data_IF_333183360080
#
_entry.id   IF_333183360080
#
_cell.length_a   1.000
_cell.length_b   1.000
_cell.length_c   1.000
_cell.angle_alpha   90.00
_cell.angle_beta   90.00
_cell.angle_gamma   90.00
#
_symmetry.space_group_name_H-M   'P 1'
#
loop_
_entity.id
_entity.type
_entity.pdbx_description
1 polymer ?
#
# COMPACT_ATOMS: atom_id res chain seq x y z
N UNK A 1 13.86 -0.45 -17.27
CA UNK A 1 13.21 -1.41 -16.32
C UNK A 1 12.30 -0.41 -15.63
N UNK A 2 11.29 -0.79 -14.64
CA UNK A 2 10.14 -0.19 -14.30
C UNK A 2 10.04 -0.85 -12.72
N UNK A 3 9.60 0.25 -11.83
CA UNK A 3 8.81 0.37 -10.93
C UNK A 3 7.89 0.58 -10.56
N UNK A 4 6.94 -0.32 -9.89
CA UNK A 4 5.84 -0.23 -9.64
C UNK A 4 5.67 0.18 -8.16
N UNK A 5 4.43 0.78 -8.08
CA UNK A 5 4.34 1.50 -6.83
C UNK A 5 2.79 1.01 -6.50
N UNK A 6 2.18 0.29 -5.80
CA UNK A 6 0.66 0.04 -5.16
C UNK A 6 0.08 0.84 -4.45
N UNK A 7 -1.45 0.74 -4.46
CA UNK A 7 -1.87 1.77 -3.60
C UNK A 7 -2.10 1.28 -2.74
N UNK A 8 -3.13 1.87 -1.82
CA UNK A 8 -3.68 1.48 -0.46
C UNK A 8 -3.73 -0.19 -0.45
N UNK A 9 -4.04 -0.82 0.61
CA UNK A 9 -4.41 -2.02 0.63
C UNK A 9 -4.17 -3.86 -0.69
N UNK A 10 -3.53 -2.62 -1.35
CA UNK A 10 -3.00 -3.79 -2.72
C UNK A 10 -1.78 -4.01 -2.41
N UNK A 11 -1.23 -4.21 -1.37
CA UNK A 11 0.14 -5.41 -1.07
C UNK A 11 0.24 -5.92 0.36
N UNK A 12 0.37 -7.38 0.17
CA UNK A 12 -0.04 -8.64 1.11
C UNK A 12 1.01 -7.71 2.24
N UNK A 13 0.42 -8.01 3.86
CA UNK A 13 1.04 -7.64 4.46
C UNK A 13 1.26 -9.03 5.14
N UNK A 14 2.68 -9.39 6.23
CA UNK A 14 3.52 -10.53 6.66
C UNK A 14 3.49 -10.16 8.63
N UNK A 15 3.01 -11.16 9.12
CA UNK A 15 3.59 -11.02 10.31
C UNK A 15 5.22 -11.67 10.73
N UNK A 16 5.79 -11.11 11.34
CA UNK A 16 7.09 -11.09 11.31
C UNK A 16 7.24 -11.15 13.04
N UNK A 17 6.38 -11.04 13.81
CA UNK A 17 6.29 -11.31 15.22
C UNK A 17 6.95 -12.81 16.02
N UNK A 18 7.46 -12.76 17.01
CA UNK A 18 8.67 -14.15 17.39
C UNK A 18 7.77 -14.50 18.53
N UNK A 19 7.15 -13.44 19.31
CA UNK A 19 6.83 -13.84 20.84
C UNK A 19 6.00 -14.94 20.70
N UNK A 20 5.79 -15.59 22.18
CA UNK A 20 5.14 -17.02 22.48
C UNK A 20 4.03 -16.87 21.66
N UNK A 21 3.23 -16.18 22.16
CA UNK A 21 2.01 -15.67 21.75
C UNK A 21 1.80 -14.99 19.67
N UNK A 22 2.63 -14.78 19.20
CA UNK A 22 2.59 -14.29 18.01
C UNK A 22 3.22 -15.20 16.83
N UNK A 23 4.45 -16.55 17.68
CA UNK A 23 4.92 -17.24 16.75
C UNK A 23 3.94 -18.21 15.75
N UNK A 24 2.87 -18.66 16.35
CA UNK A 24 2.33 -18.90 15.27
C UNK A 24 1.79 -18.73 14.22
N UNK A 25 1.74 -17.11 13.75
CA UNK A 25 1.32 -16.65 13.06
C UNK A 25 2.71 -16.07 11.69
N UNK A 26 4.05 -16.50 12.58
CA UNK A 26 5.39 -15.89 11.81
C UNK A 26 5.20 -16.34 10.39
N UNK A 27 5.41 -14.97 9.66
CA UNK A 27 5.57 -15.30 8.09
C UNK A 27 4.18 -15.81 7.70
N UNK A 28 2.90 -15.65 7.98
CA UNK A 28 1.98 -15.96 7.52
C UNK A 28 1.43 -14.49 7.12
N UNK A 29 0.54 -14.46 6.05
CA UNK A 29 -0.02 -13.20 5.20
C UNK A 29 -1.23 -12.82 6.39
N UNK A 30 -1.46 -11.92 6.53
CA UNK A 30 -2.32 -11.25 7.72
C UNK A 30 -3.14 -10.10 6.74
N UNK A 31 -2.61 -9.74 5.22
CA UNK A 31 -3.49 -8.91 4.46
C UNK A 31 -2.89 -9.89 3.03
N UNK A 32 -4.31 -9.88 2.02
CA UNK A 32 -3.51 -10.29 0.63
C UNK A 32 -3.60 -11.60 0.76
N UNK A 33 -4.52 -12.21 1.10
CA UNK A 33 -4.24 -14.26 0.73
C UNK A 33 -6.05 -14.51 1.37
N UNK A 34 -6.00 -15.73 0.94
CA UNK A 34 -7.29 -16.66 1.07
C UNK A 34 -7.38 -16.83 3.28
N UNK A 35 -6.38 -17.42 3.19
CA UNK A 35 -5.76 -17.01 4.73
C UNK A 35 -6.52 -15.74 5.82
N UNK A 36 -6.25 -15.13 5.12
CA UNK A 36 -6.82 -13.66 5.44
C UNK A 36 -8.77 -13.76 5.80
N UNK A 37 -8.92 -14.13 4.97
CA UNK A 37 -10.71 -14.47 5.20
C UNK A 37 -11.01 -15.17 6.45
N UNK A 38 -9.99 -16.45 6.44
CA UNK A 38 -9.95 -17.41 7.71
C UNK A 38 -10.03 -16.74 8.97
N UNK A 39 -9.07 -16.25 8.99
CA UNK A 39 -8.60 -15.22 10.04
C UNK A 39 -9.67 -14.56 10.85
N UNK A 40 -10.00 -13.01 9.83
CA UNK A 40 -11.36 -12.96 9.78
C UNK A 40 -12.23 -12.91 10.28
N UNK A 41 -12.59 -14.49 10.06
CA UNK A 41 -13.91 -15.07 10.67
C UNK A 41 -13.85 -15.89 12.02
N UNK A 42 -12.37 -16.26 12.19
CA UNK A 42 -12.14 -17.38 13.56
C UNK A 42 -11.39 -17.06 14.74
N UNK A 43 -10.91 -15.57 14.30
CA UNK A 43 -9.69 -15.19 14.84
C UNK A 43 -9.64 -13.03 14.67
N UNK A 44 -10.61 -12.95 14.84
CA UNK A 44 -10.68 -11.79 14.15
C UNK A 44 -10.35 -10.27 15.07
N UNK A 45 -10.37 -10.81 16.45
CA UNK A 45 -9.37 -9.98 17.87
C UNK A 45 -8.22 -9.73 17.22
N UNK A 46 -7.65 -10.84 17.17
CA UNK A 46 -5.96 -11.06 17.12
C UNK A 46 -5.80 -10.62 15.30
N UNK A 47 -6.23 -10.88 14.26
CA UNK A 47 -6.01 -10.00 13.11
C UNK A 47 -6.14 -8.69 12.74
N UNK A 48 -7.48 -7.88 14.22
CA UNK A 48 -7.60 -6.61 14.37
C UNK A 48 -6.28 -5.91 14.70
N UNK A 49 -5.99 -7.19 16.18
CA UNK A 49 -4.83 -6.21 16.61
C UNK A 49 -3.79 -6.22 16.03
N UNK A 50 -3.18 -7.07 15.00
CA UNK A 50 -2.22 -7.19 14.12
C UNK A 50 -2.39 -6.12 13.01
N UNK A 51 -3.24 -6.34 12.55
CA UNK A 51 -3.42 -4.87 11.57
C UNK A 51 -3.46 -3.09 12.03
N UNK A 52 -3.86 -3.42 13.15
CA UNK A 52 -4.21 -1.47 14.12
C UNK A 52 -2.77 -0.98 14.28
N UNK A 53 -2.58 0.44 14.13
CA UNK A 53 -1.09 0.69 14.51
C UNK A 53 -1.96 1.38 16.32
N UNK A 54 -0.29 1.65 16.49
CA UNK A 54 -0.48 2.17 18.18
C UNK A 54 -0.51 4.09 17.32
N UNK A 55 -1.66 4.20 18.25
CA UNK A 55 -2.01 5.92 17.51
C UNK A 55 -0.90 7.12 18.24
N UNK A 56 -0.31 6.72 18.88
CA UNK A 56 0.65 7.53 19.31
C UNK A 56 1.95 7.76 18.74
N UNK A 57 2.50 6.55 18.19
CA UNK A 57 3.96 6.50 17.32
C UNK A 57 3.31 6.29 15.89
N UNK A 58 2.51 5.86 15.68
CA UNK A 58 1.55 5.25 14.21
C UNK A 58 2.39 4.26 13.50
N UNK A 59 3.24 3.64 14.55
CA UNK A 59 4.04 1.98 13.82
C UNK A 59 3.28 0.91 14.78
N UNK A 60 3.75 -0.28 14.52
CA UNK A 60 3.51 -1.49 14.93
C UNK A 60 3.22 -1.37 16.41
N UNK A 61 2.19 -1.44 17.18
CA UNK A 61 2.18 -2.04 18.72
C UNK A 61 2.95 -2.84 19.05
N UNK A 62 3.37 -2.77 20.79
CA UNK A 62 4.54 -3.71 20.81
C UNK A 62 4.01 -5.20 21.13
N UNK A 63 4.99 -5.88 20.93
CA UNK A 63 4.44 -7.33 20.66
C UNK A 63 4.35 -7.81 19.06
N UNK A 64 4.05 -7.11 18.22
CA UNK A 64 3.88 -7.15 16.88
C UNK A 64 4.46 -6.52 16.46
N UNK A 65 5.12 -7.43 15.17
CA UNK A 65 5.60 -6.62 13.76
C UNK A 65 5.32 -7.04 12.56
N UNK A 66 4.61 -6.27 11.82
CA UNK A 66 3.78 -6.34 10.35
C UNK A 66 4.74 -5.79 9.42
N UNK A 67 4.96 -6.46 8.28
CA UNK A 67 6.14 -5.97 7.11
C UNK A 67 5.48 -6.34 5.45
N UNK A 68 5.53 -5.59 5.04
CA UNK A 68 5.10 -5.69 3.30
C UNK A 68 5.65 -7.13 2.93
N UNK A 69 4.73 -7.77 2.23
CA UNK A 69 5.82 -8.74 1.72
C UNK A 69 5.73 -8.24 0.53
N UNK A 70 7.33 -9.17 0.19
CA UNK A 70 8.15 -8.91 -0.89
C UNK A 70 8.24 -9.48 -2.39
N UNK A 71 8.31 -9.12 -3.38
CA UNK A 71 8.14 -9.60 -5.04
C UNK A 71 7.22 -9.25 -5.70
N UNK A 72 6.81 -9.39 -6.62
CA UNK A 72 5.60 -9.34 -7.86
C UNK A 72 4.24 -10.22 -7.31
N UNK A 73 4.10 -11.08 -6.71
CA UNK A 73 3.53 -11.62 -5.71
C UNK A 73 2.53 -11.19 -4.73
N UNK A 74 3.44 -10.00 -4.37
CA UNK A 74 2.57 -9.26 -3.50
C UNK A 74 1.84 -8.62 -3.72
N UNK A 75 1.72 -8.34 -4.85
CA UNK A 75 0.36 -7.58 -5.16
C UNK A 75 -0.32 -8.06 -6.44
N UNK A 76 0.29 -9.06 -6.87
CA UNK A 76 -0.70 -10.13 -8.14
C UNK A 76 -1.64 -10.69 -7.92
N UNK A 77 -1.45 -11.39 -6.29
CA UNK A 77 -2.64 -12.25 -6.01
C UNK A 77 -3.20 -11.86 -4.90
N UNK A 78 -3.57 -10.58 -4.93
CA UNK A 78 -4.30 -10.47 -3.67
C UNK A 78 -5.31 -10.89 -3.35
N UNK A 79 -6.50 -10.98 -4.22
CA UNK A 79 -7.83 -11.45 -4.08
C UNK A 79 -8.39 -11.93 -4.93
N UNK A 80 -9.42 -12.24 -5.10
CA UNK A 80 -9.87 -12.93 -6.50
C UNK A 80 -11.09 -11.98 -6.73
N UNK A 81 -10.59 -11.65 -8.16
CA UNK A 81 -11.22 -10.25 -8.82
C UNK A 81 -10.35 -9.09 -8.46
N UNK A 82 -9.67 -9.33 -8.12
CA UNK A 82 -8.21 -7.87 -7.74
C UNK A 82 -7.58 -8.33 -8.70
N UNK A 83 -7.06 -7.98 -9.77
CA UNK A 83 -5.93 -8.25 -10.91
C UNK A 83 -4.98 -7.19 -11.40
N UNK A 84 -5.42 -5.96 -10.80
CA UNK A 84 -4.83 -4.80 -11.55
C UNK A 84 -3.47 -4.87 -11.65
N UNK A 85 -2.54 -5.63 -11.09
CA UNK A 85 -1.03 -5.37 -10.90
C UNK A 85 -0.79 -6.42 -12.13
N UNK A 86 -1.78 -7.76 -11.93
CA UNK A 86 -1.06 -9.34 -12.24
C UNK A 86 -1.19 -8.51 -14.25
N UNK A 87 -2.38 -7.51 -14.09
CA UNK A 87 -2.92 -7.44 -15.72
C UNK A 87 -1.18 -6.64 -16.20
N UNK A 88 -1.05 -5.44 -15.51
CA UNK A 88 -0.09 -4.48 -15.98
C UNK A 88 1.57 -5.61 -15.69
N UNK A 89 1.36 -6.26 -14.97
CA UNK A 89 3.01 -7.54 -15.20
C UNK A 89 2.43 -8.40 -16.35
N UNK A 90 1.50 -9.25 -16.51
CA UNK A 90 1.62 -9.85 -17.69
C UNK A 90 1.67 -9.21 -19.08
N UNK A 91 1.08 -7.42 -19.04
CA UNK A 91 1.63 -6.88 -20.34
C UNK A 91 3.11 -6.51 -20.70
N UNK A 92 3.44 -6.17 -19.85
CA UNK A 92 4.66 -5.74 -19.93
C UNK A 92 5.85 -7.60 -19.83
N UNK A 93 5.16 -8.44 -19.57
CA UNK A 93 6.00 -9.57 -19.81
C UNK A 93 5.63 -9.76 -21.28
N UNK A 94 4.71 -9.72 -21.91
CA UNK A 94 4.71 -9.86 -22.97
C UNK A 94 5.20 -8.56 -23.89
N UNK A 95 6.08 -8.18 -23.61
CA UNK A 95 6.85 -6.74 -24.55
C UNK A 95 8.33 -7.24 -23.74
N UNK A 96 8.22 -8.76 -23.04
CA UNK A 96 9.69 -8.94 -23.17
C UNK A 96 10.16 -8.25 -21.43
N UNK A 97 9.67 -8.03 -20.69
CA UNK A 97 9.70 -7.76 -18.99
C UNK A 97 9.53 -8.48 -18.38
N UNK A 98 10.83 -9.23 -17.54
CA UNK A 98 10.75 -10.14 -16.55
C UNK A 98 11.14 -9.75 -14.57
N UNK A 99 11.40 -10.10 -14.29
CA UNK A 99 11.96 -9.97 -13.14
C UNK A 99 13.08 -9.29 -12.82
N UNK A 100 13.76 -9.31 -13.71
CA UNK A 100 15.15 -8.42 -13.61
C UNK A 100 15.08 -6.67 -13.82
N UNK A 101 13.98 -6.83 -14.32
CA UNK A 101 13.29 -5.22 -14.89
C UNK A 101 12.21 -4.53 -14.59
N UNK A 102 11.30 -5.24 -13.55
CA UNK A 102 10.13 -5.05 -12.96
C UNK A 102 10.74 -5.29 -11.36
N UNK A 103 10.26 -4.06 -10.89
CA UNK A 103 10.63 -4.40 -9.30
C UNK A 103 9.17 -3.44 -8.80
N UNK A 104 8.64 -4.48 -7.71
CA UNK A 104 7.48 -3.85 -6.92
C UNK A 104 7.95 -3.28 -5.76
N UNK A 105 7.62 -2.20 -5.83
CA UNK A 105 8.09 -1.70 -4.67
C UNK A 105 7.20 -1.61 -3.27
N UNK A 106 6.95 -2.98 -2.72
CA UNK A 106 6.60 -3.08 -1.74
C UNK A 106 6.19 -2.49 -0.59
N UNK A 107 5.36 -1.87 0.06
CA UNK A 107 5.30 -0.69 1.52
C UNK A 107 3.92 -1.51 2.36
N UNK A 108 4.26 -0.83 3.38
CA UNK A 108 2.91 -1.24 5.19
C UNK A 108 2.36 0.41 4.10
N UNK A 109 1.13 -0.22 3.70
CA UNK A 109 0.56 1.12 3.19
C UNK A 109 -0.38 1.58 4.68
N UNK A 110 -0.38 0.72 5.78
CA UNK A 110 -0.40 1.45 7.00
C UNK A 110 -0.21 2.65 7.41
N UNK A 111 1.37 2.85 7.24
CA UNK A 111 2.05 3.16 7.57
C UNK A 111 2.08 5.12 7.03
N UNK A 112 2.44 5.90 7.66
CA UNK A 112 2.72 7.60 7.47
C UNK A 112 4.05 7.29 6.10
N UNK A 113 3.88 8.75 5.32
CA UNK A 113 5.29 8.34 4.54
C UNK A 113 6.56 9.13 5.24
N UNK A 114 6.79 9.40 6.42
CA UNK A 114 7.82 9.82 7.40
C UNK A 114 8.38 8.21 7.82
N UNK A 115 6.77 7.77 8.30
CA UNK A 115 7.28 6.31 8.92
C UNK A 115 7.47 5.48 8.07
N UNK A 116 7.30 5.39 6.60
CA UNK A 116 7.21 4.12 6.06
C UNK A 116 9.33 4.33 5.45
N UNK A 117 9.48 5.72 5.44
CA UNK A 117 11.34 6.26 5.63
C UNK A 117 11.98 5.41 7.08
N UNK A 118 11.17 5.82 8.29
CA UNK A 118 12.00 5.75 9.39
C UNK A 118 12.58 4.15 9.65
N UNK A 119 11.28 3.90 9.45
CA UNK A 119 11.14 2.37 10.24
C UNK A 119 11.41 1.31 8.90
N UNK A 120 11.16 1.48 7.91
CA UNK A 120 11.71 0.41 6.39
C UNK A 120 12.39 0.94 5.48
N UNK A 121 13.26 2.24 5.58
CA UNK A 121 14.06 2.78 4.77
C UNK A 121 13.15 2.78 3.29
N UNK A 122 11.95 3.24 3.15
CA UNK A 122 11.39 2.59 2.26
C UNK A 122 11.90 3.57 0.80
N UNK A 123 12.03 4.75 1.02
CA UNK A 123 11.94 5.42 -0.09
C UNK A 123 13.93 5.58 -0.45
N UNK A 124 14.88 4.95 0.70
CA UNK A 124 16.11 5.04 0.21
C UNK A 124 15.96 3.60 -0.30
N UNK A 125 15.56 2.45 -0.62
CA UNK A 125 15.34 1.13 -0.83
C UNK A 125 15.01 1.82 -2.33
N UNK A 126 13.76 2.43 -2.59
CA UNK A 126 13.51 2.55 -3.93
C UNK A 126 14.23 3.31 -4.64
N UNK A 127 15.16 4.20 -4.24
CA UNK A 127 16.55 5.29 -4.65
C UNK A 127 17.46 4.24 -5.17
N UNK A 128 17.88 4.05 -4.27
CA UNK A 128 18.72 2.39 -4.88
C UNK A 128 18.81 1.43 -5.78
N UNK A 129 17.34 0.97 -5.71
CA UNK A 129 16.90 0.37 -6.81
C UNK A 129 16.92 0.88 -8.32
N UNK A 130 16.57 2.17 -8.33
CA UNK A 130 16.93 2.95 -9.43
C UNK A 130 18.02 3.36 -10.07
N UNK A 131 18.85 3.90 -8.79
CA UNK A 131 20.33 3.71 -8.65
C UNK A 131 20.99 2.61 -9.80
N UNK A 132 20.79 1.47 -9.20
CA UNK A 132 21.33 -0.02 -9.58
C UNK A 132 20.90 -0.06 -11.35
N UNK A 133 19.55 0.25 -11.51
CA UNK A 133 18.98 0.16 -12.53
C UNK A 133 19.51 0.71 -14.08
N UNK A 134 19.88 1.78 -13.43
CA UNK A 134 20.22 2.94 -14.67
C UNK A 134 22.03 2.18 -14.27
N UNK A 135 22.36 2.02 -13.59
CA UNK A 135 23.83 1.18 -13.58
C UNK A 135 24.06 -0.03 -14.27
N UNK A 136 22.99 -0.90 -13.96
CA UNK A 136 23.04 -2.07 -14.20
C UNK A 136 22.66 -2.72 -16.27
N UNK A 137 21.46 -1.68 -16.67
CA UNK A 137 20.59 -1.88 -17.90
C UNK A 137 21.46 -0.47 -18.48
N UNK A 138 21.84 0.75 -17.75
CA UNK A 138 22.09 2.57 -18.97
C UNK A 138 21.24 2.49 -19.36
N UNK A 139 20.16 2.40 -18.96
CA UNK A 139 18.60 2.87 -18.97
C UNK A 139 17.79 3.98 -17.72
N UNK A 140 16.93 4.89 -17.82
CA UNK A 140 16.34 5.15 -16.88
C UNK A 140 14.98 4.49 -16.59
N UNK A 141 14.56 4.49 -15.47
CA UNK A 141 13.41 3.41 -15.11
C UNK A 141 12.28 4.60 -15.31
N UNK A 142 11.14 3.78 -15.46
CA UNK A 142 9.73 4.29 -15.71
C UNK A 142 9.03 4.09 -14.28
N UNK A 143 8.84 4.99 -13.49
CA UNK A 143 8.19 5.00 -12.41
C UNK A 143 6.85 4.70 -12.68
N UNK A 144 5.91 3.15 -12.55
CA UNK A 144 4.48 3.15 -12.30
C UNK A 144 3.56 3.17 -10.95
N UNK A 145 2.60 3.82 -10.82
CA UNK A 145 1.75 3.78 -9.20
C UNK A 145 0.27 3.97 -9.94
N UNK A 146 -0.42 3.49 -9.24
CA UNK A 146 -1.78 2.69 -9.03
C UNK A 146 -2.66 3.54 -7.45
N UNK A 147 -3.63 4.31 -7.67
CA UNK A 147 -3.88 4.94 -6.23
C UNK A 147 -3.66 5.50 -5.39
N UNK A 148 -3.03 5.42 -4.37
CA UNK A 148 -2.41 6.03 -3.07
C UNK A 148 -1.04 5.68 -3.60
N UNK A 149 -0.54 4.82 -4.36
CA UNK A 149 0.57 4.73 -4.63
C UNK A 149 1.13 6.41 -5.74
N UNK A 150 0.45 6.69 -5.95
CA UNK A 150 0.68 8.34 -7.14
C UNK A 150 0.92 9.34 -5.65
N UNK A 151 0.58 9.17 -4.41
CA UNK A 151 0.39 10.12 -3.43
C UNK A 151 1.97 9.72 -3.09
N UNK A 152 2.59 8.28 -3.04
CA UNK A 152 3.51 7.90 -2.42
C UNK A 152 4.65 8.42 -3.49
N UNK A 153 4.41 7.56 -4.85
CA UNK A 153 5.53 8.35 -5.62
C UNK A 153 5.88 9.81 -5.74
N UNK A 154 4.39 10.95 -5.33
CA UNK A 154 4.81 12.71 -5.51
C UNK A 154 5.79 13.24 -4.42
N UNK A 155 5.71 12.11 -2.88
CA UNK A 155 6.21 12.57 -1.91
C UNK A 155 7.73 11.52 -1.97
N UNK A 156 8.32 10.56 -2.65
CA UNK A 156 9.03 10.17 -3.09
C UNK A 156 9.94 11.00 -3.94
N UNK A 157 9.19 11.25 -4.83
CA UNK A 157 9.99 12.52 -5.75
C UNK A 157 10.49 13.91 -5.00
N UNK A 158 9.59 13.99 -4.36
CA UNK A 158 9.98 15.71 -3.30
C UNK A 158 11.21 14.59 -2.40
N UNK A 159 11.15 13.81 -1.74
CA UNK A 159 11.95 13.45 -0.41
C UNK A 159 13.53 13.14 -1.49
N UNK A 160 13.38 12.47 -2.92
CA UNK A 160 14.57 12.53 -3.73
C UNK A 160 15.74 13.76 -4.03
N UNK A 161 14.45 14.52 -4.55
CA UNK A 161 15.30 15.71 -4.97
C UNK A 161 15.57 16.88 -3.64
N UNK A 162 15.23 16.59 -2.31
CA UNK A 162 15.75 17.28 -0.80
C UNK A 162 16.52 16.72 -0.86
N UNK A 163 17.09 15.24 -1.17
CA UNK A 163 18.23 14.18 -0.07
C UNK A 163 19.58 14.41 -1.44
N UNK A 164 19.32 14.45 -2.91
CA UNK A 164 19.95 14.57 -4.38
C UNK A 164 20.39 15.30 -5.34
N UNK A 165 19.59 16.34 -5.24
CA UNK A 165 18.79 17.42 -5.87
C UNK A 165 18.05 16.94 -6.71
N UNK A 166 17.55 18.18 -7.71
CA UNK A 166 16.94 18.03 -8.83
C UNK A 166 17.15 17.08 -9.96
N UNK A 167 18.75 17.20 -10.27
CA UNK A 167 19.30 16.57 -11.66
C UNK A 167 19.25 15.30 -11.28
N UNK A 168 18.98 14.56 -10.40
CA UNK A 168 18.75 13.02 -10.17
C UNK A 168 17.59 12.58 -10.41
N UNK A 169 16.58 12.87 -10.83
CA UNK A 169 14.88 12.81 -11.50
C UNK A 169 15.52 13.53 -12.80
N UNK A 170 16.21 13.58 -13.32
CA UNK A 170 16.46 13.65 -14.93
C UNK A 170 17.53 12.82 -15.31
N UNK A 171 18.49 12.20 -14.40
CA UNK A 171 19.35 11.34 -14.81
C UNK A 171 19.31 10.27 -14.39
N UNK A 172 17.41 9.30 -13.94
CA UNK A 172 16.98 8.14 -13.51
C UNK A 172 16.21 7.89 -13.87
N UNK A 173 15.30 9.10 -13.64
CA UNK A 173 14.22 8.91 -14.39
C UNK A 173 13.19 8.88 -15.86
N UNK A 174 12.73 7.97 -16.47
CA UNK A 174 12.36 8.23 -17.43
C UNK A 174 11.15 8.92 -17.76
N UNK A 175 10.56 8.45 -16.81
CA UNK A 175 8.89 8.87 -17.04
C UNK A 175 7.97 8.79 -15.77
N UNK A 176 6.69 9.11 -15.35
CA UNK A 176 6.09 8.67 -14.24
C UNK A 176 4.74 8.45 -15.07
N UNK A 177 4.40 7.33 -14.53
CA UNK A 177 3.02 6.49 -15.45
C UNK A 177 1.94 6.47 -13.95
N UNK A 178 1.28 7.53 -14.16
CA UNK A 178 0.46 8.00 -12.91
C UNK A 178 -0.98 7.25 -12.74
N UNK A 179 -1.36 6.17 -12.75
CA UNK A 179 -2.62 4.85 -12.78
C UNK A 179 -3.74 5.39 -11.56
N UNK A 180 -4.65 6.67 -12.09
CA UNK A 180 -5.73 6.89 -11.23
C UNK A 180 -5.05 7.38 -10.14
N UNK A 181 -4.14 8.17 -9.68
CA UNK A 181 -3.62 8.51 -8.74
C UNK A 181 -3.99 9.69 -7.38
N UNK A 182 -4.10 9.64 -5.86
CA UNK A 182 -5.08 10.04 -5.23
C UNK A 182 -4.15 11.25 -5.05
N UNK A 183 -3.55 12.24 -5.54
CA UNK A 183 -2.17 13.29 -5.40
C UNK A 183 -3.08 13.97 -4.33
N UNK A 184 -4.39 14.67 -4.75
CA UNK A 184 -4.83 15.37 -3.85
C UNK A 184 -6.12 15.07 -2.93
N UNK A 185 -5.88 13.48 -3.02
CA UNK A 185 -6.99 12.61 -1.95
C UNK A 185 -8.10 12.70 -2.27
N UNK A 186 -8.60 11.47 -1.87
CA UNK A 186 -10.09 11.13 -2.39
C UNK A 186 -11.62 11.23 -1.63
N UNK A 187 -12.32 11.96 -2.01
CA UNK A 187 -14.09 11.99 -1.06
C UNK A 187 -14.03 10.86 -0.28
N UNK A 188 -14.02 9.35 -0.83
CA UNK A 188 -13.87 8.68 -0.34
C UNK A 188 -13.37 8.04 0.70
N UNK A 189 -12.48 8.72 1.07
CA UNK A 189 -11.46 8.39 2.43
C UNK A 189 -12.29 9.45 4.01
N UNK A 190 -13.29 10.40 3.43
CA UNK A 190 -13.63 10.91 4.46
C UNK A 190 -15.10 10.09 4.63
N UNK A 191 -15.93 9.08 4.46
CA UNK A 191 -17.40 8.57 4.84
C UNK A 191 -16.40 7.39 5.61
N UNK A 192 -15.30 6.29 4.76
CA UNK A 192 -14.85 5.28 5.44
C UNK A 192 -14.35 6.04 6.70
N UNK A 193 -13.42 6.88 7.03
CA UNK A 193 -12.69 7.05 8.29
C UNK A 193 -13.80 7.95 9.23
N UNK A 194 -14.97 8.05 8.87
CA UNK A 194 -16.13 8.45 9.98
C UNK A 194 -17.04 7.45 10.12
N UNK A 195 -17.23 6.31 9.30
CA UNK A 195 -18.27 5.52 9.47
C UNK A 195 -18.27 3.92 9.37
N UNK A 196 -16.88 3.74 8.69
CA UNK A 196 -16.35 2.56 7.88
C UNK A 196 -16.89 2.16 6.67
N UNK A 197 -17.52 3.17 5.83
CA UNK A 197 -18.05 3.00 4.78
C UNK A 197 -17.17 2.24 3.57
N UNK A 198 -17.66 1.44 3.35
CA UNK A 198 -16.68 0.51 2.23
C UNK A 198 -17.56 -0.15 0.97
N UNK A 199 -18.59 0.91 1.06
CA UNK A 199 -19.82 -0.56 -0.41
C UNK A 199 -19.26 -0.54 -1.59
N UNK A 200 -18.75 0.79 -1.98
CA UNK A 200 -18.20 0.83 -3.24
C UNK A 200 -16.98 0.51 -3.94
N UNK A 201 -16.18 -0.01 -2.71
CA UNK A 201 -15.09 -0.46 -2.75
C UNK A 201 -14.54 -2.00 -2.66
N UNK A 202 -15.70 -2.72 -2.61
CA UNK A 202 -15.83 -4.04 -2.93
C UNK A 202 -17.72 -4.28 -3.51
N UNK A 203 -17.45 -4.93 -4.20
CA UNK A 203 -18.45 -5.15 -5.22
C UNK A 203 -18.62 -6.72 -4.50
N UNK A 204 -19.30 -6.94 -3.59
CA UNK A 204 -19.27 -8.16 -2.90
C UNK A 204 -20.65 -8.64 -3.13
N UNK A 205 -21.01 -9.84 -3.21
CA UNK A 205 -22.65 -9.84 -3.66
C UNK A 205 -23.15 -9.80 -2.20
N UNK A 206 -24.40 -9.76 -2.31
CA UNK A 206 -25.37 -9.09 -1.17
C UNK A 206 -25.20 -10.44 0.31
N UNK A 207 -25.09 -11.21 0.19
CA UNK A 207 -25.22 -12.69 1.14
C UNK A 207 -23.35 -12.15 2.07
N UNK A 208 -22.14 -11.93 0.76
CA UNK A 208 -21.33 -11.97 1.36
C UNK A 208 -20.84 -10.26 2.30
N UNK A 209 -21.82 -9.08 1.67
CA UNK A 209 -21.86 -7.75 1.92
C UNK A 209 -22.44 -7.68 3.70
N UNK A 210 -23.60 -9.02 3.91
CA UNK A 210 -24.38 -8.82 5.07
C UNK A 210 -23.20 -9.89 6.44
N UNK A 211 -22.69 -10.61 5.94
CA UNK A 211 -21.75 -11.79 6.67
C UNK A 211 -20.48 -10.66 7.47
N UNK A 212 -19.98 -9.59 6.05
CA UNK A 212 -19.24 -8.71 6.02
C UNK A 212 -19.66 -7.92 7.81
N UNK A 213 -20.76 -7.02 7.59
CA UNK A 213 -21.24 -6.27 8.59
C UNK A 213 -21.41 -6.57 9.96
N UNK A 214 -21.97 -8.20 9.88
CA UNK A 214 -21.95 -8.56 11.17
C UNK A 214 -20.68 -9.70 12.13
N UNK A 215 -20.19 -9.57 11.27
CA UNK A 215 -18.34 -9.94 11.40
C UNK A 215 -17.19 -8.95 12.28
N UNK A 216 -17.54 -7.90 10.57
CA UNK A 216 -17.02 -7.29 10.75
C UNK A 216 -17.47 -5.72 10.80
N UNK A 217 -18.05 -4.82 12.01
CA UNK A 217 -19.01 -4.02 12.09
C UNK A 217 -18.04 -2.11 11.44
N UNK A 218 -19.60 -1.98 10.68
CA UNK A 218 -18.75 -0.57 10.55
C UNK A 218 -17.84 0.66 11.45
N UNK A 219 -18.70 0.31 12.66
CA UNK A 219 -17.45 1.18 13.89
C UNK A 219 -16.14 0.27 14.05
N UNK A 220 -15.69 -0.81 14.34
CA UNK A 220 -14.50 -1.56 13.82
C UNK A 220 -13.78 -1.08 12.86
N UNK A 221 -14.76 -1.20 11.66
CA UNK A 221 -13.25 -0.85 10.30
C UNK A 221 -13.16 1.01 10.58
N UNK A 222 -14.16 1.62 10.81
CA UNK A 222 -13.42 2.84 11.60
C UNK A 222 -12.09 3.07 12.31
N UNK A 223 -12.71 2.45 13.39
CA UNK A 223 -11.20 2.25 14.19
C UNK A 223 -10.05 2.00 13.45
N UNK A 224 -9.95 0.52 12.79
CA UNK A 224 -9.10 -0.02 12.08
C UNK A 224 -8.44 1.22 11.03
N UNK A 225 -9.49 1.73 10.53
CA UNK A 225 -9.17 3.07 9.19
C UNK A 225 -8.28 4.27 9.67
N UNK A 226 -8.74 4.47 10.87
CA UNK A 226 -8.11 5.67 11.75
C UNK A 226 -6.63 5.05 12.29
N UNK A 227 -6.68 4.46 12.37
CA UNK A 227 -5.41 4.20 13.34
C UNK A 227 -3.99 3.90 11.90
N UNK A 228 -4.72 3.32 11.19
CA UNK A 228 -3.62 3.62 9.98
C UNK A 228 -3.69 4.87 9.12
N UNK A 229 -2.16 5.60 9.20
CA UNK A 229 -1.92 7.17 8.66
C UNK A 229 -1.67 7.08 7.25
N UNK A 230 -2.16 6.09 6.57
CA UNK A 230 -2.15 5.64 5.06
C UNK A 230 -3.21 5.90 4.54
N UNK A 231 -4.36 5.53 5.55
CA UNK A 231 -5.85 5.91 4.99
C UNK A 231 -6.11 7.60 5.50
N UNK A 232 -5.45 8.26 6.25
CA UNK A 232 -5.22 9.70 6.62
C UNK A 232 -4.67 10.19 5.21
N UNK A 233 -3.61 9.83 4.86
CA UNK A 233 -3.37 10.74 3.57
C UNK A 233 -4.16 11.05 2.48
N UNK A 234 -5.32 10.11 2.40
CA UNK A 234 -6.02 10.35 1.35
C UNK A 234 -7.32 11.10 1.66
N UNK A 235 -7.10 11.80 3.17
CA UNK A 235 -8.31 12.92 2.79
C UNK A 235 -7.99 13.95 2.25
N UNK A 236 -8.82 14.42 1.11
CA UNK A 236 -9.04 15.82 0.57
C UNK A 236 -8.51 16.61 1.02
N UNK A 237 -7.60 17.32 -0.18
CA UNK A 237 -6.47 18.18 0.06
C UNK A 237 -6.88 19.15 -1.13
N UNK A 238 -6.11 21.01 -0.60
CA UNK A 238 -6.45 21.78 -1.55
C UNK A 238 -7.65 22.55 -1.16
N UNK A 239 -8.75 22.43 -0.79
CA UNK A 239 -9.85 23.00 -0.04
C UNK A 239 -10.77 23.61 -1.50
N UNK A 240 -11.55 24.42 -1.43
CA UNK A 240 -12.48 25.23 -2.00
C UNK A 240 -11.71 25.15 -3.26
N UNK A 241 -10.49 25.49 -3.97
CA UNK A 241 -9.56 25.75 -5.02
C UNK A 241 -9.78 24.27 -6.13
N UNK A 242 -9.92 23.24 -5.17
CA UNK A 242 -10.14 22.10 -6.28
C UNK A 242 -11.32 21.27 -6.09
N UNK A 243 -12.20 21.52 -4.66
CA UNK A 243 -13.47 20.75 -4.20
C UNK A 243 -14.58 21.50 -4.68
N UNK A 244 -14.68 23.03 -5.12
CA UNK A 244 -15.30 24.13 -5.16
C UNK A 244 -16.28 24.81 -3.66
N UNK A 245 -16.81 24.89 -3.78
CA UNK A 245 -17.48 25.87 -2.29
C UNK A 245 -19.18 25.06 -2.94
N UNK A 246 -19.86 25.53 -1.73
CA UNK A 246 -21.16 25.33 -1.93
C UNK A 246 -21.84 26.35 -2.96
#
# INVERSE_FOLDING_TARGET
PVVLLPGIVSTGLESWSTSEEQSPFFRKRLWGSTSMIQRALFDKDHWVRNLMLDPATGLDPEGTRVRAAQGLDAASYFAAGYWVWSKIIENLAAVGYDINQLYLASYDWRLSMFNLEERDRFFSRIMSQIEFHTLAYGKKTVLISHSMGGTVALYFLKWVERKRGSSWIDEHLEAFVNLSGTLLGVPKAMPALMTGEMRDTVQAPAMLAYLLERFFSAQERAELFRSWAGSASLIPKGGNAVWGDE
#
